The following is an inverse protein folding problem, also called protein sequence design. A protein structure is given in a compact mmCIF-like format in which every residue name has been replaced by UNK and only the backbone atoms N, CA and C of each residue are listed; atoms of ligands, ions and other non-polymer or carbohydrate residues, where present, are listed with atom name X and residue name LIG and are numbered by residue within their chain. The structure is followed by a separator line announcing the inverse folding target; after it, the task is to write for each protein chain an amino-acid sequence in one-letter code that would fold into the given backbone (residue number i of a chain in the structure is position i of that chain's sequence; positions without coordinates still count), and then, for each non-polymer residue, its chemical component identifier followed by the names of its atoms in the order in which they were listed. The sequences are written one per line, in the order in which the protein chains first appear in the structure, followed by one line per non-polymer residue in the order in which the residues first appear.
data_IF_500128192876
#
_entry.id   IF_500128192876
#
_cell.length_a   1.000
_cell.length_b   1.000
_cell.length_c   1.000
_cell.angle_alpha   90.00
_cell.angle_beta   90.00
_cell.angle_gamma   90.00
#
_symmetry.space_group_name_H-M   'P 1'
#
loop_
_entity.id
_entity.type
_entity.pdbx_description
1 polymer ?
#
# COMPACT_ATOMS: atom_id res chain seq x y z
N UNK A 1 -6.47 -13.42 1.07
CA UNK A 1 -5.21 -13.32 1.94
C UNK A 1 -4.01 -13.86 0.75
N UNK A 2 -4.22 -15.41 0.67
CA UNK A 2 -3.54 -16.36 0.28
C UNK A 2 -3.00 -15.95 -1.24
N UNK A 3 -4.51 -15.70 -1.78
CA UNK A 3 -4.10 -14.81 -3.37
C UNK A 3 -3.06 -13.44 -3.39
N UNK A 4 -2.92 -12.69 -2.65
CA UNK A 4 -2.16 -11.50 -2.52
C UNK A 4 -0.62 -11.99 -2.39
N UNK A 5 -0.17 -12.97 -1.82
CA UNK A 5 0.77 -13.43 -1.27
C UNK A 5 1.43 -13.94 -2.42
N UNK A 6 0.85 -15.24 -3.04
CA UNK A 6 1.27 -16.03 -4.18
C UNK A 6 1.12 -15.29 -5.34
N UNK A 7 0.46 -14.23 -5.66
CA UNK A 7 0.73 -13.06 -6.85
C UNK A 7 1.61 -12.22 -6.83
N UNK A 8 2.37 -11.38 -5.75
CA UNK A 8 2.95 -10.55 -5.09
C UNK A 8 4.36 -11.34 -5.44
N UNK A 9 4.09 -12.59 -4.31
CA UNK A 9 5.41 -13.61 -4.54
C UNK A 9 6.11 -13.85 -5.95
N UNK A 10 5.04 -14.29 -6.99
CA UNK A 10 5.41 -15.17 -7.93
C UNK A 10 6.32 -13.91 -9.21
N UNK A 11 5.78 -12.42 -8.90
CA UNK A 11 5.96 -11.15 -9.63
C UNK A 11 7.24 -10.72 -9.49
N UNK A 12 7.41 -10.97 -7.94
CA UNK A 12 8.83 -10.80 -7.31
C UNK A 12 10.16 -11.85 -8.36
N UNK A 13 9.40 -12.96 -8.35
CA UNK A 13 10.33 -13.72 -8.94
C UNK A 13 10.57 -14.07 -10.19
N UNK A 14 9.71 -12.99 -10.99
CA UNK A 14 10.19 -12.88 -12.14
C UNK A 14 11.10 -11.51 -12.64
N UNK A 15 11.02 -10.94 -11.30
CA UNK A 15 11.85 -9.75 -12.02
C UNK A 15 13.31 -9.83 -11.59
N UNK A 16 14.31 -10.46 -12.45
CA UNK A 16 15.64 -11.04 -11.92
C UNK A 16 16.68 -9.72 -11.81
N UNK A 17 16.27 -8.21 -11.76
CA UNK A 17 17.20 -7.51 -11.46
C UNK A 17 16.59 -6.37 -10.42
N UNK A 18 17.02 -6.51 -8.82
CA UNK A 18 16.80 -5.38 -7.91
C UNK A 18 17.03 -3.48 -8.35
N UNK A 19 17.96 -3.61 -9.02
CA UNK A 19 18.47 -2.06 -9.40
C UNK A 19 16.90 -1.69 -10.49
N UNK A 20 16.44 -2.88 -11.46
CA UNK A 20 14.92 -2.58 -12.48
C UNK A 20 14.50 -2.21 -11.16
N UNK A 21 14.15 -3.23 -10.25
CA UNK A 21 13.02 -3.32 -9.40
C UNK A 21 13.13 -1.59 -8.90
N UNK A 22 14.19 -1.10 -7.96
CA UNK A 22 13.89 0.27 -7.09
C UNK A 22 14.19 1.02 -8.14
N UNK A 23 14.37 1.54 -9.22
CA UNK A 23 14.05 2.24 -10.42
C UNK A 23 12.06 2.22 -10.70
N UNK A 24 11.84 1.48 -11.01
CA UNK A 24 9.99 1.31 -11.11
C UNK A 24 9.70 1.42 -9.67
N UNK A 25 9.58 0.96 -8.80
CA UNK A 25 8.97 1.28 -7.86
C UNK A 25 8.87 2.53 -7.54
N UNK A 26 10.40 3.45 -7.53
CA UNK A 26 10.55 5.41 -6.81
C UNK A 26 10.04 6.06 -8.06
N UNK A 27 9.35 5.19 -10.00
CA UNK A 27 8.77 6.13 -10.62
C UNK A 27 7.40 5.84 -10.50
N UNK A 28 6.87 4.91 -9.68
CA UNK A 28 5.32 4.46 -9.61
C UNK A 28 4.93 5.37 -8.13
N UNK A 29 5.80 5.20 -7.08
CA UNK A 29 6.03 6.23 -6.06
C UNK A 29 5.33 7.69 -5.97
N UNK A 30 6.37 8.16 -6.93
CA UNK A 30 6.50 9.70 -7.17
C UNK A 30 5.15 9.91 -8.26
N UNK A 31 4.85 9.17 -9.07
CA UNK A 31 3.58 9.22 -9.63
C UNK A 31 1.72 9.28 -8.93
N UNK A 32 2.20 8.26 -8.01
CA UNK A 32 1.14 8.42 -6.78
C UNK A 32 1.02 9.53 -5.69
N UNK A 33 2.31 9.96 -5.70
CA UNK A 33 2.05 11.27 -4.70
C UNK A 33 1.51 12.74 -6.12
N UNK A 34 2.48 12.56 -7.03
CA UNK A 34 1.85 13.86 -8.09
C UNK A 34 0.60 13.63 -8.60
N UNK A 35 -0.05 12.30 -8.48
CA UNK A 35 -1.71 12.27 -8.96
C UNK A 35 -2.29 12.70 -7.46
N UNK A 36 -2.10 12.09 -6.28
CA UNK A 36 -2.49 12.18 -4.83
C UNK A 36 -2.51 13.89 -4.72
N UNK A 37 -1.80 14.28 -4.96
CA UNK A 37 -1.68 16.11 -4.61
C UNK A 37 -2.38 16.86 -5.70
N UNK A 38 -2.02 16.64 -7.05
CA UNK A 38 -3.20 16.93 -7.57
C UNK A 38 -4.65 16.56 -7.78
N UNK A 39 -5.37 15.33 -7.42
CA UNK A 39 -6.58 15.17 -6.74
C UNK A 39 -6.69 16.26 -5.48
N UNK A 40 -5.78 16.10 -4.71
CA UNK A 40 -6.48 16.66 -3.16
C UNK A 40 -6.45 18.69 -3.61
N UNK A 41 -5.29 18.86 -4.35
CA UNK A 41 -5.50 20.54 -4.92
C UNK A 41 -7.01 20.75 -5.68
N UNK A 42 -7.38 19.96 -6.86
CA UNK A 42 -8.57 20.28 -7.93
C UNK A 42 -9.72 20.01 -6.37
N UNK A 43 -9.66 19.06 -5.57
CA UNK A 43 -10.64 19.03 -4.37
C UNK A 43 -10.80 20.19 -3.61
N UNK A 44 -10.10 20.37 -3.18
CA UNK A 44 -9.95 21.71 -2.43
C UNK A 44 -10.32 22.73 -3.39
N UNK A 45 -9.81 23.25 -4.35
CA UNK A 45 -10.40 24.44 -5.19
C UNK A 45 -11.69 23.98 -5.34
N UNK A 46 -12.62 23.38 -5.84
CA UNK A 46 -13.86 22.73 -6.31
C UNK A 46 -14.72 22.96 -4.92
N UNK A 47 -14.01 22.46 -3.30
CA UNK A 47 -14.76 22.72 -2.41
C UNK A 47 -14.78 23.99 -1.60
N UNK A 48 -13.79 25.00 -2.12
CA UNK A 48 -13.80 26.45 -1.71
C UNK A 48 -14.28 27.46 -2.56
N UNK A 49 -14.49 26.89 -3.67
CA UNK A 49 -15.57 28.02 -4.96
C UNK A 49 -17.01 27.22 -4.65
N UNK A 50 -17.08 26.14 -4.48
CA UNK A 50 -18.61 25.57 -3.66
C UNK A 50 -19.49 26.30 -2.73
N UNK A 51 -18.32 26.56 -1.69
CA UNK A 51 -18.59 27.05 -0.04
C UNK A 51 -18.69 28.75 -1.01
N UNK A 52 -17.94 29.23 -1.87
CA UNK A 52 -18.23 30.63 -1.64
C UNK A 52 -19.11 31.09 -2.67
N UNK A 53 -19.95 30.15 -3.38
CA UNK A 53 -21.14 30.47 -4.23
C UNK A 53 -22.38 30.26 -3.23
N UNK A 54 -22.52 29.82 -2.21
CA UNK A 54 -23.75 29.71 -1.13
C UNK A 54 -24.45 28.63 -1.82
N UNK A 55 -23.83 27.47 -1.94
CA UNK A 55 -24.42 26.38 -3.00
C UNK A 55 -24.70 25.25 -2.02
N UNK A 56 -24.25 25.01 -0.79
CA UNK A 56 -24.16 24.21 0.08
C UNK A 56 -25.13 24.56 0.71
N UNK A 57 -26.41 24.22 0.67
CA UNK A 57 -27.89 24.64 1.39
C UNK A 57 -27.85 23.10 2.63
N UNK A 58 -26.70 23.22 3.24
CA UNK A 58 -26.94 22.21 4.26
C UNK A 58 -26.20 22.92 5.72
N UNK A 59 -27.18 23.65 6.20
CA UNK A 59 -26.38 24.07 7.28
C UNK A 59 -26.41 22.68 8.61
N UNK A 60 -25.32 21.95 8.33
CA UNK A 60 -25.07 20.66 9.33
C UNK A 60 -24.27 21.35 10.90
N UNK A 61 -24.73 21.91 11.40
CA UNK A 61 -24.64 22.25 12.80
C UNK A 61 -24.23 21.29 13.66
N UNK A 62 -25.07 20.20 13.66
CA UNK A 62 -25.05 18.83 13.95
C UNK A 62 -23.45 17.76 13.59
N UNK A 63 -23.01 18.16 12.55
CA UNK A 63 -21.44 17.82 12.12
C UNK A 63 -20.95 18.70 12.84
N UNK A 64 -20.72 18.90 14.22
CA UNK A 64 -19.84 18.83 15.20
C UNK A 64 -18.83 17.68 14.45
N UNK A 65 -17.57 18.33 14.06
CA UNK A 65 -16.62 17.74 13.06
C UNK A 65 -16.35 16.59 13.18
N UNK A 66 -17.10 15.20 12.66
CA UNK A 66 -16.13 14.36 12.78
C UNK A 66 -14.57 14.99 11.31
N UNK A 67 -13.77 15.90 12.28
CA UNK A 67 -12.86 16.06 12.63
C UNK A 67 -12.50 14.90 13.69
N UNK A 68 -12.91 13.35 13.24
CA UNK A 68 -12.55 12.14 13.44
C UNK A 68 -11.51 12.55 13.49
N UNK A 69 -10.44 12.43 14.66
CA UNK A 69 -9.04 13.20 14.80
C UNK A 69 -8.03 12.48 14.11
N UNK A 70 -7.64 13.97 13.31
CA UNK A 70 -6.50 13.84 12.12
C UNK A 70 -5.45 12.84 13.47
N UNK A 71 -5.74 11.37 13.34
CA UNK A 71 -5.18 10.38 14.30
C UNK A 71 -3.84 10.30 13.92
N UNK A 72 -2.93 11.13 15.08
CA UNK A 72 -1.62 11.48 13.84
C UNK A 72 -1.27 10.12 14.21
N UNK A 73 -1.14 9.52 13.26
CA UNK A 73 -0.82 8.06 13.26
C UNK A 73 0.44 8.33 12.92
N UNK A 74 1.69 8.04 13.89
CA UNK A 74 2.85 8.57 13.97
C UNK A 74 3.26 7.85 12.78
N UNK A 75 4.04 8.40 11.56
CA UNK A 75 4.25 7.34 9.87
C UNK A 75 5.20 6.19 10.35
N UNK A 76 5.67 6.48 11.12
CA UNK A 76 7.05 5.24 11.82
C UNK A 76 5.50 4.34 12.34
N UNK A 77 4.52 4.69 12.67
CA UNK A 77 3.80 3.15 13.11
C UNK A 77 3.75 2.11 12.01
N UNK A 78 3.23 2.88 10.64
CA UNK A 78 3.15 2.51 9.26
C UNK A 78 4.05 1.54 9.43
N UNK A 79 5.57 1.95 9.20
CA UNK A 79 6.59 1.17 9.13
C UNK A 79 6.79 -0.62 10.14
N UNK A 80 6.60 0.11 11.06
CA UNK A 80 6.52 -1.31 12.26
C UNK A 80 5.39 -2.26 12.27
N UNK A 81 3.99 -1.70 11.71
CA UNK A 81 3.28 -2.79 11.74
C UNK A 81 3.48 -3.42 10.06
N UNK A 82 4.29 -3.14 9.38
CA UNK A 82 4.59 -3.82 8.19
C UNK A 82 5.34 -5.03 8.47
N UNK A 83 5.89 -4.91 9.48
CA UNK A 83 6.78 -6.29 9.96
C UNK A 83 5.85 -6.80 10.93
N UNK A 84 5.55 -8.04 10.49
CA UNK A 84 4.31 -8.66 11.41
C UNK A 84 5.23 -9.52 12.24
N UNK A 85 4.77 -9.55 14.03
CA UNK A 85 5.75 -9.94 14.98
C UNK A 85 5.25 -11.31 14.62
N UNK A 86 3.92 -11.86 14.11
CA UNK A 86 3.73 -12.96 13.84
C UNK A 86 3.59 -13.75 12.43
N UNK A 87 3.97 -14.54 11.72
CA UNK A 87 3.97 -14.42 10.25
C UNK A 87 2.70 -15.69 9.52
N UNK A 88 2.07 -16.23 10.75
CA UNK A 88 1.15 -17.49 10.55
C UNK A 88 0.05 -16.58 10.81
N UNK A 89 0.12 -15.60 11.96
CA UNK A 89 -0.97 -14.97 12.38
C UNK A 89 -1.43 -13.91 10.92
N UNK A 90 -0.83 -13.48 10.40
CA UNK A 90 -1.26 -12.12 9.13
C UNK A 90 -1.79 -13.12 8.02
N UNK A 91 -2.11 -14.02 7.85
CA UNK A 91 -2.63 -15.11 6.92
C UNK A 91 -3.96 -14.94 7.22
N UNK A 92 -4.38 -15.22 8.43
CA UNK A 92 -5.85 -15.13 9.01
C UNK A 92 -6.49 -14.01 8.69
N UNK A 93 -5.93 -13.05 9.73
CA UNK A 93 -6.10 -11.90 9.69
C UNK A 93 -6.33 -10.89 8.37
N UNK A 94 -7.79 -10.23 7.55
CA UNK A 94 -7.81 -9.33 6.49
C UNK A 94 -7.14 -8.26 6.72
N UNK A 95 -7.09 -7.86 7.90
CA UNK A 95 -6.07 -6.29 8.53
C UNK A 95 -5.45 -6.03 8.11
N UNK A 96 -4.16 -6.91 8.03
CA UNK A 96 -2.73 -6.76 7.64
C UNK A 96 -2.36 -7.06 6.19
N UNK A 97 -3.16 -6.72 5.36
CA UNK A 97 -2.50 -6.96 3.92
C UNK A 97 -1.30 -6.23 3.70
N UNK A 98 -1.01 -5.18 4.54
CA UNK A 98 0.94 -4.25 4.90
C UNK A 98 1.39 -5.74 5.01
N UNK A 99 1.48 -6.20 5.74
CA UNK A 99 2.19 -7.20 5.98
C UNK A 99 2.81 -8.53 5.50
N UNK A 100 1.46 -8.77 5.07
CA UNK A 100 1.10 -9.87 4.15
C UNK A 100 2.57 -9.79 2.63
N UNK A 101 2.08 -8.57 2.18
CA UNK A 101 2.64 -8.08 1.16
C UNK A 101 3.88 -8.05 1.41
N UNK A 102 5.09 -7.41 2.41
CA UNK A 102 5.92 -7.13 2.93
C UNK A 102 6.76 -8.76 3.07
N UNK A 103 6.12 -9.38 3.54
CA UNK A 103 6.49 -11.60 3.24
C UNK A 103 6.39 -11.49 2.03
N UNK A 104 5.14 -11.49 1.42
CA UNK A 104 5.48 -11.57 -0.04
C UNK A 104 6.62 -11.58 -0.81
N UNK A 105 7.20 -10.23 -0.61
CA UNK A 105 7.91 -9.61 -1.34
C UNK A 105 9.09 -9.90 -1.02
N UNK A 106 9.72 -10.13 0.60
CA UNK A 106 10.74 -10.94 1.00
C UNK A 106 10.94 -12.46 0.39
N UNK A 107 10.20 -13.20 0.45
CA UNK A 107 10.24 -14.42 0.14
C UNK A 107 10.78 -14.40 -1.41
N UNK A 108 9.57 -13.74 -2.46
CA UNK A 108 9.84 -13.61 -3.82
C UNK A 108 11.65 -13.30 -4.03
N UNK A 109 11.81 -12.41 -3.22
CA UNK A 109 13.31 -11.69 -3.48
C UNK A 109 14.34 -12.51 -2.98
N UNK A 110 14.03 -13.69 -2.06
CA UNK A 110 14.79 -14.83 -1.26
C UNK A 110 15.18 -15.64 -2.29
N UNK A 111 13.66 -16.11 -3.53
CA UNK A 111 13.07 -17.27 -4.37
C UNK A 111 14.14 -16.58 -5.36
N UNK A 112 14.22 -15.59 -5.72
CA UNK A 112 14.95 -15.35 -7.15
C UNK A 112 16.57 -14.71 -6.75
N UNK A 113 17.05 -14.83 -6.01
CA UNK A 113 17.92 -14.39 -5.68
C UNK A 113 18.93 -16.20 -5.43
N UNK A 114 18.35 -17.41 -4.68
CA UNK A 114 18.46 -18.32 -4.64
C UNK A 114 18.69 -19.36 -5.93
N UNK A 115 18.04 -18.91 -6.78
CA UNK A 115 17.79 -19.47 -8.46
C UNK A 115 17.57 -20.98 -8.88
N UNK A 116 18.21 -21.49 -9.29
CA UNK A 116 18.29 -22.95 -9.80
C UNK A 116 18.14 -23.74 -8.47
N UNK A 117 18.58 -23.98 -7.21
CA UNK A 117 18.25 -24.44 -6.57
C UNK A 117 16.59 -24.48 -5.77
N UNK A 118 16.21 -23.54 -6.40
CA UNK A 118 14.85 -23.65 -5.16
C UNK A 118 13.39 -23.56 -6.82
N UNK A 119 13.73 -24.01 -7.64
CA UNK A 119 12.74 -24.35 -8.54
C UNK A 119 11.23 -24.97 -8.43
N UNK A 120 11.04 -26.09 -7.29
CA UNK A 120 10.19 -26.54 -6.88
C UNK A 120 8.95 -25.56 -5.79
N UNK A 121 9.86 -24.53 -5.28
CA UNK A 121 9.06 -23.27 -4.56
C UNK A 121 8.37 -22.46 -5.85
N UNK A 122 9.06 -22.65 -6.77
CA UNK A 122 8.56 -21.74 -8.20
C UNK A 122 7.10 -22.31 -8.49
N UNK A 123 7.12 -23.84 -8.86
CA UNK A 123 6.40 -25.00 -8.89
C UNK A 123 5.22 -24.75 -8.14
N UNK A 124 5.53 -24.31 -6.97
CA UNK A 124 4.63 -24.50 -5.73
C UNK A 124 3.45 -23.39 -5.87
N UNK A 125 4.19 -22.41 -6.05
CA UNK A 125 4.04 -20.99 -6.12
C UNK A 125 2.74 -20.66 -7.18
N UNK A 126 3.11 -21.17 -8.61
CA UNK A 126 2.41 -21.02 -9.62
C UNK A 126 1.28 -21.98 -9.73
#
# INVERSE_FOLDING_TARGET
VPMVFTSIALAMCKISDTKKLGRISFKTILGFLITSFFALALAGVIGFTIKNLGLFAANVENVAAKAGVASSTNPLLVIVNVIPNNILSVFSKNSEVLAVVFIAVVTGLCINNLGDKIKVLKTVLE
#
